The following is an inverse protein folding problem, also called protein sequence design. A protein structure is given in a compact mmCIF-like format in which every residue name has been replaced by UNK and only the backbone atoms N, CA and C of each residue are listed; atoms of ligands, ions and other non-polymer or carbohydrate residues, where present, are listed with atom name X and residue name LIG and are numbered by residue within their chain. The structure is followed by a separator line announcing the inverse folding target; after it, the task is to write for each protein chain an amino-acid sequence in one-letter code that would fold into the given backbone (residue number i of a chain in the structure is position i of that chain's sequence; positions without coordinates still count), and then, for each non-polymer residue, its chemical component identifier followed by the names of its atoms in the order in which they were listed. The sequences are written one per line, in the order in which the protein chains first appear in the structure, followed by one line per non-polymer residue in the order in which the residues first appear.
data_IF_413584482051
#
_entry.id   IF_413584482051
#
_cell.length_a   1.000
_cell.length_b   1.000
_cell.length_c   1.000
_cell.angle_alpha   90.00
_cell.angle_beta   90.00
_cell.angle_gamma   90.00
#
_symmetry.space_group_name_H-M   'P 1'
#
loop_
_entity.id
_entity.type
_entity.pdbx_description
1 polymer ?
#
# COMPACT_ATOMS: atom_id res chain seq x y z
N UNK A 1 28.65 -41.95 5.31
CA UNK A 1 28.60 -40.59 6.04
C UNK A 1 27.02 -39.84 5.76
N UNK A 2 26.11 -40.11 6.66
CA UNK A 2 25.02 -39.76 6.79
C UNK A 2 24.80 -38.28 6.70
N UNK A 3 24.13 -38.11 5.51
CA UNK A 3 23.06 -36.85 4.98
C UNK A 3 22.90 -35.88 6.10
N UNK A 4 23.22 -34.76 6.07
CA UNK A 4 23.25 -33.98 7.53
C UNK A 4 21.37 -33.68 6.54
N UNK A 5 20.50 -33.36 7.73
CA UNK A 5 19.34 -32.84 7.39
C UNK A 5 19.38 -31.15 6.86
N UNK A 6 18.61 -31.54 5.71
CA UNK A 6 18.34 -29.92 4.99
C UNK A 6 17.86 -29.00 6.14
N UNK A 7 18.02 -27.95 7.03
CA UNK A 7 17.51 -27.22 7.35
C UNK A 7 16.09 -26.48 6.97
N UNK A 8 14.81 -27.39 6.82
CA UNK A 8 13.66 -26.42 6.34
C UNK A 8 13.44 -25.38 7.52
N UNK A 9 13.79 -24.24 6.60
CA UNK A 9 13.31 -22.80 6.75
C UNK A 9 12.39 -22.47 7.55
N UNK A 10 12.64 -22.74 8.74
CA UNK A 10 11.22 -22.99 9.85
C UNK A 10 10.24 -21.67 9.41
N UNK A 11 8.70 -21.81 8.47
CA UNK A 11 8.60 -20.74 8.03
C UNK A 11 7.82 -20.10 9.22
N UNK A 12 7.95 -18.89 9.19
CA UNK A 12 7.60 -18.01 9.97
C UNK A 12 6.18 -17.88 10.54
N UNK A 13 5.96 -18.23 11.71
CA UNK A 13 3.91 -18.51 12.30
C UNK A 13 3.72 -17.04 12.01
N UNK A 14 2.52 -17.14 10.90
CA UNK A 14 1.68 -15.80 11.09
C UNK A 14 0.28 -16.04 11.88
N UNK A 15 -0.44 -14.77 12.01
CA UNK A 15 -2.00 -15.14 12.61
C UNK A 15 -2.95 -16.12 12.32
N UNK A 16 -2.49 -15.71 10.56
CA UNK A 16 -3.92 -16.52 9.34
C UNK A 16 -2.75 -17.76 9.08
N UNK A 17 -2.10 -18.16 9.57
CA UNK A 17 -1.56 -19.34 8.73
C UNK A 17 -0.92 -19.28 7.54
N UNK A 18 -0.33 -18.28 7.16
CA UNK A 18 -0.32 -18.35 5.69
C UNK A 18 1.23 -17.85 5.64
N UNK A 19 2.07 -18.06 4.39
CA UNK A 19 3.17 -17.43 4.66
C UNK A 19 3.40 -15.96 4.95
N UNK A 20 4.53 -15.61 6.10
CA UNK A 20 4.43 -14.05 5.88
C UNK A 20 5.04 -13.15 4.84
N UNK A 21 5.48 -13.97 3.71
CA UNK A 21 5.80 -13.06 2.61
C UNK A 21 4.42 -12.82 1.56
N UNK A 22 3.59 -13.52 1.59
CA UNK A 22 2.46 -13.42 0.93
C UNK A 22 1.35 -12.16 1.97
N UNK A 23 1.21 -12.74 3.41
CA UNK A 23 0.30 -11.69 4.08
C UNK A 23 1.27 -10.36 4.21
N UNK A 24 2.43 -10.58 3.85
CA UNK A 24 3.61 -9.10 3.87
C UNK A 24 2.80 -8.12 2.12
N UNK A 25 2.81 -9.18 1.30
CA UNK A 25 1.86 -8.34 -0.02
C UNK A 25 0.31 -8.80 0.21
N UNK A 26 -0.49 -8.99 0.48
CA UNK A 26 -1.85 -8.93 1.31
C UNK A 26 -2.01 -7.46 2.05
N UNK A 27 -1.24 -7.12 2.62
CA UNK A 27 -0.94 -5.72 3.35
C UNK A 27 -1.56 -4.60 2.62
N UNK A 28 -0.82 -4.92 1.02
CA UNK A 28 -1.07 -3.45 -0.16
C UNK A 28 -2.12 -3.90 -0.93
N UNK A 29 -2.88 -5.15 -0.91
CA UNK A 29 -3.83 -5.67 -2.22
C UNK A 29 -5.34 -4.44 -2.25
N UNK A 30 -5.35 -3.66 -1.05
CA UNK A 30 -6.48 -2.54 -0.51
C UNK A 30 -5.75 -1.93 -0.04
N UNK A 31 -4.70 -1.33 -0.37
CA UNK A 31 -3.87 -0.51 0.31
C UNK A 31 -4.14 0.03 1.87
N UNK A 32 -4.58 1.01 2.20
CA UNK A 32 -4.96 1.48 3.54
C UNK A 32 -5.64 0.05 4.41
N UNK A 33 -6.77 -0.21 3.59
CA UNK A 33 -8.06 -1.09 4.12
C UNK A 33 -7.63 -1.97 4.49
N UNK A 34 -6.11 -2.90 3.52
CA UNK A 34 -5.67 -3.87 4.09
C UNK A 34 -4.75 -4.05 4.83
N UNK A 35 -3.90 -2.75 4.96
CA UNK A 35 -2.89 -2.80 6.18
C UNK A 35 -3.68 -2.55 7.09
N UNK A 36 -4.41 -2.04 7.54
CA UNK A 36 -5.36 -1.65 8.87
C UNK A 36 -5.60 -3.12 9.02
N UNK A 37 -6.47 -3.77 8.42
CA UNK A 37 -6.86 -4.96 8.79
C UNK A 37 -6.04 -5.67 9.11
N UNK A 38 -4.50 -5.97 8.57
CA UNK A 38 -3.45 -7.14 8.89
C UNK A 38 -2.90 -6.63 10.18
N UNK A 39 -2.69 -4.95 10.06
CA UNK A 39 -2.05 -4.71 11.92
C UNK A 39 -3.04 -4.80 12.80
N UNK A 40 -4.42 -5.24 12.63
CA UNK A 40 -5.17 -5.41 14.02
C UNK A 40 -5.36 -7.15 14.40
N UNK A 41 -4.93 -7.76 12.71
CA UNK A 41 -4.85 -9.22 12.94
C UNK A 41 -3.97 -9.72 13.15
N UNK A 42 -2.59 -9.40 12.86
CA UNK A 42 -1.19 -10.01 12.52
C UNK A 42 -0.94 -9.66 14.24
N UNK A 43 -0.76 -10.40 14.97
CA UNK A 43 0.13 -10.67 16.08
C UNK A 43 1.68 -11.17 16.09
N UNK A 44 1.76 -12.39 15.59
CA UNK A 44 3.05 -12.78 15.83
C UNK A 44 4.28 -12.71 14.81
N UNK A 45 3.82 -11.85 13.86
CA UNK A 45 4.60 -11.83 12.64
C UNK A 45 5.01 -10.24 12.11
N UNK A 46 6.16 -9.82 12.83
CA UNK A 46 6.92 -8.46 12.71
C UNK A 46 7.45 -8.49 11.15
N UNK A 47 7.18 -9.40 10.44
CA UNK A 47 7.50 -8.83 9.09
C UNK A 47 6.02 -8.29 8.76
N UNK A 48 5.22 -9.28 8.83
CA UNK A 48 3.63 -8.62 8.01
C UNK A 48 3.53 -7.04 8.72
N UNK A 49 3.65 -7.26 10.21
CA UNK A 49 3.09 -5.44 10.70
C UNK A 49 3.59 -4.73 10.28
N UNK A 50 5.35 -4.89 9.76
CA UNK A 50 6.07 -3.88 9.23
C UNK A 50 5.36 -3.50 7.43
N UNK A 51 5.00 -4.29 6.89
CA UNK A 51 4.52 -3.89 5.65
C UNK A 51 2.89 -3.30 5.96
N UNK A 52 2.49 -3.63 7.09
CA UNK A 52 0.72 -3.27 7.09
C UNK A 52 1.34 -1.73 7.38
N UNK A 53 1.72 -1.30 8.62
CA UNK A 53 2.01 0.21 8.63
C UNK A 53 3.15 0.52 7.85
N UNK A 54 3.31 0.34 6.87
CA UNK A 54 4.28 0.89 5.93
C UNK A 54 2.96 1.04 4.26
N UNK A 55 2.22 0.34 4.83
CA UNK A 55 0.99 0.30 3.74
C UNK A 55 0.00 1.58 3.75
N UNK A 56 -0.42 1.43 5.60
CA UNK A 56 -1.14 2.44 5.97
C UNK A 56 -0.85 3.80 5.67
N UNK A 57 0.89 4.36 5.93
CA UNK A 57 1.17 4.99 5.96
C UNK A 57 1.48 5.89 5.28
N UNK A 58 2.15 5.17 4.24
CA UNK A 58 2.70 5.04 2.91
C UNK A 58 1.42 6.02 1.69
N UNK A 59 0.13 5.07 2.06
CA UNK A 59 -0.92 5.06 1.33
C UNK A 59 -1.96 6.67 1.60
N UNK A 60 -1.24 6.80 2.94
CA UNK A 60 -2.10 7.91 3.55
C UNK A 60 -1.90 9.30 3.09
N UNK A 61 -0.60 9.34 3.43
CA UNK A 61 0.44 10.10 3.17
C UNK A 61 0.40 10.63 1.09
N UNK A 62 0.45 9.25 0.51
CA UNK A 62 0.58 9.64 -1.15
C UNK A 62 -1.46 10.38 -1.43
N UNK A 63 -2.18 9.96 -0.27
CA UNK A 63 -3.65 10.55 -0.81
C UNK A 63 -3.67 12.06 -0.48
N UNK A 64 -2.87 12.79 0.70
CA UNK A 64 -2.93 14.17 1.18
C UNK A 64 -2.57 14.84 -0.10
N UNK A 65 -1.77 15.00 -0.96
CA UNK A 65 -1.02 15.96 -2.08
C UNK A 65 -2.31 16.15 -3.41
N UNK A 66 -3.49 14.87 -3.40
CA UNK A 66 -4.35 14.61 -4.39
C UNK A 66 -5.93 15.31 -3.95
N UNK A 67 -5.79 15.38 -2.31
CA UNK A 67 -7.03 15.65 -2.03
C UNK A 67 -6.79 16.80 -1.98
N UNK A 68 -5.60 17.95 -1.62
CA UNK A 68 -5.57 18.99 -0.70
C UNK A 68 -5.36 19.44 -2.60
N UNK A 69 -4.96 19.22 -3.34
CA UNK A 69 -4.76 20.02 -4.86
C UNK A 69 -6.33 20.24 -5.21
N UNK A 70 -7.36 19.01 -5.31
CA UNK A 70 -8.91 19.26 -5.38
C UNK A 70 -9.57 19.83 -4.92
N UNK A 71 -9.39 20.22 -3.24
CA UNK A 71 -9.78 21.11 -2.41
C UNK A 71 -9.26 22.69 -2.95
N UNK A 72 -8.41 22.96 -3.33
CA UNK A 72 -7.55 24.08 -3.77
C UNK A 72 -8.42 24.60 -5.55
N UNK A 73 -8.55 23.77 -6.19
CA UNK A 73 -9.06 24.37 -7.27
C UNK A 73 -10.52 24.33 -7.09
N UNK A 74 -11.48 23.78 -6.63
CA UNK A 74 -12.86 23.79 -6.03
C UNK A 74 -13.14 23.91 -5.07
N UNK A 75 -14.53 24.96 -5.01
CA UNK A 75 -14.94 25.05 -3.15
C UNK A 75 -15.96 24.87 -3.06
N UNK A 76 -16.83 23.83 -3.71
CA UNK A 76 -17.74 23.27 -2.52
C UNK A 76 -17.43 21.45 -1.79
N UNK A 77 -17.64 21.94 -0.69
CA UNK A 77 -17.27 21.22 0.46
C UNK A 77 -18.16 19.41 1.07
N UNK A 78 -18.79 19.21 0.03
CA UNK A 78 -19.92 17.98 0.22
C UNK A 78 -19.65 17.00 -0.89
N UNK A 79 -18.73 17.05 -1.79
CA UNK A 79 -18.19 16.61 -2.68
C UNK A 79 -16.89 15.40 -2.38
N UNK A 80 -16.64 16.24 -1.26
CA UNK A 80 -14.96 16.14 -0.75
C UNK A 80 -14.93 14.32 -0.04
N UNK A 81 -16.00 14.09 0.49
CA UNK A 81 -15.83 13.29 1.46
C UNK A 81 -16.35 11.67 0.28
N UNK A 82 -17.08 11.72 -0.49
CA UNK A 82 -17.62 10.73 -1.40
C UNK A 82 -16.12 10.56 -2.41
N UNK A 83 -15.57 11.83 -2.72
CA UNK A 83 -14.31 11.70 -4.07
C UNK A 83 -13.34 11.18 -2.99
N UNK A 84 -13.26 11.29 -1.68
CA UNK A 84 -11.69 10.66 -0.91
C UNK A 84 -12.08 9.09 -1.05
N UNK A 85 -13.43 8.80 -0.97
CA UNK A 85 -13.45 7.32 -0.55
C UNK A 85 -13.58 6.86 -1.79
N UNK A 86 -14.46 7.70 -2.80
CA UNK A 86 -14.38 7.11 -4.23
C UNK A 86 -12.67 6.94 -4.97
N UNK A 87 -11.98 8.30 -4.88
CA UNK A 87 -10.49 7.66 -5.32
C UNK A 87 -9.74 6.56 -4.53
N UNK A 88 -9.93 6.56 -3.04
CA UNK A 88 -9.15 5.43 -2.14
C UNK A 88 -9.79 3.77 -2.94
N UNK A 89 -11.05 3.63 -3.65
CA UNK A 89 -11.93 2.80 -4.38
C UNK A 89 -11.61 2.69 -5.69
N UNK A 90 -11.14 3.70 -6.47
CA UNK A 90 -11.33 3.92 -7.56
C UNK A 90 -9.54 3.61 -8.26
N UNK A 91 -8.73 4.31 -7.23
CA UNK A 91 -7.13 4.19 -7.51
C UNK A 91 -6.59 2.58 -7.95
N UNK A 92 -7.74 1.51 -7.82
CA UNK A 92 -7.28 0.00 -8.08
C UNK A 92 -7.43 -0.13 -9.62
N UNK A 93 -8.07 1.07 -10.74
CA UNK A 93 -8.81 0.25 -11.72
C UNK A 93 -7.20 1.12 -12.45
N UNK A 94 -6.89 0.48 -13.73
CA UNK A 94 -5.69 1.16 -14.35
C UNK A 94 -6.23 1.80 -15.66
N UNK A 95 -7.59 1.56 -16.59
CA UNK A 95 -7.93 2.49 -17.38
C UNK A 95 -8.61 3.63 -16.66
N UNK A 96 -8.73 4.40 -15.55
CA UNK A 96 -9.05 5.35 -15.41
C UNK A 96 -8.35 6.61 -15.17
N UNK A 97 -7.18 6.48 -15.83
CA UNK A 97 -6.95 7.71 -16.19
C UNK A 97 -7.02 8.29 -17.91
N UNK A 98 -7.38 7.41 -18.40
CA UNK A 98 -7.64 7.92 -19.89
C UNK A 98 -9.23 8.17 -20.08
N UNK A 99 -9.99 8.54 -18.89
CA UNK A 99 -11.20 8.81 -18.39
C UNK A 99 -11.30 10.19 -18.21
N UNK A 100 -10.45 10.46 -17.24
CA UNK A 100 -10.00 11.77 -16.99
C UNK A 100 -9.63 12.65 -18.26
N UNK A 101 -8.02 12.36 -18.64
CA UNK A 101 -7.65 12.79 -19.94
C UNK A 101 -8.72 13.54 -21.04
N UNK A 102 -9.83 12.82 -21.30
CA UNK A 102 -11.00 13.41 -22.06
C UNK A 102 -11.41 14.30 -21.64
N UNK A 103 -11.77 14.87 -20.42
CA UNK A 103 -12.72 15.94 -20.11
C UNK A 103 -12.44 16.78 -19.51
N UNK A 104 -10.67 16.73 -18.61
CA UNK A 104 -10.11 17.84 -17.52
C UNK A 104 -8.72 18.43 -18.27
N UNK A 105 -8.62 19.62 -18.42
CA UNK A 105 -7.69 20.43 -18.94
C UNK A 105 -5.97 20.12 -17.73
N UNK A 106 -6.61 19.63 -16.52
CA UNK A 106 -5.51 19.24 -14.96
C UNK A 106 -5.24 17.78 -15.03
N UNK A 107 -5.69 16.88 -15.61
CA UNK A 107 -6.08 15.39 -16.18
C UNK A 107 -4.16 14.88 -16.47
N UNK A 108 -3.63 15.65 -16.98
CA UNK A 108 -1.68 15.14 -17.15
C UNK A 108 -1.52 15.46 -15.93
N UNK A 109 -1.41 16.12 -14.89
CA UNK A 109 -0.81 16.06 -13.68
C UNK A 109 -1.08 15.25 -13.13
N UNK A 110 -2.31 14.59 -12.47
CA UNK A 110 -3.28 13.52 -11.70
C UNK A 110 -2.74 12.37 -12.49
N UNK A 111 -2.54 11.60 -13.86
CA UNK A 111 -2.18 10.98 -15.06
C UNK A 111 -0.44 10.90 -13.93
N UNK A 112 0.99 11.71 -14.44
CA UNK A 112 1.69 11.51 -13.85
C UNK A 112 2.13 10.69 -12.26
N UNK A 113 0.97 11.74 -11.43
CA UNK A 113 1.35 11.61 -9.88
C UNK A 113 0.39 9.99 -9.96
N UNK A 114 -0.19 9.60 -10.55
CA UNK A 114 -0.94 7.82 -10.71
C UNK A 114 0.09 6.78 -11.23
N UNK A 115 0.66 7.10 -12.09
CA UNK A 115 2.07 6.45 -12.73
C UNK A 115 3.03 6.10 -11.71
N UNK A 116 3.70 7.18 -10.88
CA UNK A 116 4.52 6.90 -10.13
C UNK A 116 4.07 6.16 -8.37
N UNK A 117 2.92 6.13 -8.13
CA UNK A 117 2.13 5.68 -7.36
C UNK A 117 2.13 4.07 -7.60
N UNK A 118 1.51 4.07 -8.53
CA UNK A 118 1.51 2.72 -9.15
C UNK A 118 2.43 1.76 -9.41
N UNK A 119 3.39 2.25 -9.77
CA UNK A 119 4.87 1.59 -10.26
C UNK A 119 5.78 1.37 -8.65
N UNK A 120 5.16 2.02 -7.65
CA UNK A 120 5.63 2.32 -5.98
C UNK A 120 5.37 1.06 -5.56
N UNK A 121 3.77 1.02 -5.70
CA UNK A 121 2.72 -0.27 -4.99
C UNK A 121 3.16 -1.46 -5.63
N UNK A 122 3.17 -1.43 -6.80
CA UNK A 122 3.62 -2.97 -7.23
C UNK A 122 5.28 -2.80 -6.85
N UNK A 123 5.96 -2.26 -6.69
CA UNK A 123 7.08 -2.52 -6.23
C UNK A 123 7.52 -2.89 -4.91
N UNK A 124 6.59 -2.31 -3.90
CA UNK A 124 6.25 -2.65 -2.52
C UNK A 124 5.72 -4.18 -2.47
N UNK A 125 4.62 -4.17 -3.43
CA UNK A 125 3.76 -5.77 -2.97
C UNK A 125 4.92 -7.07 -3.33
N UNK A 126 5.65 -7.14 -4.68
CA UNK A 126 7.06 -7.38 -5.10
C UNK A 126 8.02 -8.08 -4.23
N UNK A 127 8.31 -6.51 -3.47
CA UNK A 127 9.54 -6.75 -2.44
C UNK A 127 8.69 -7.14 -1.08
N UNK A 128 7.35 -7.46 -0.48
CA UNK A 128 7.01 -8.22 0.55
C UNK A 128 7.12 -9.61 -0.25
N UNK A 129 6.49 -10.16 -1.50
CA UNK A 129 6.53 -11.16 -1.78
C UNK A 129 7.94 -12.04 -2.06
N UNK A 130 8.83 -11.08 -2.04
CA UNK A 130 10.51 -12.11 -2.17
C UNK A 130 11.17 -11.75 -0.64
N UNK A 131 9.64 -11.26 0.75
CA UNK A 131 10.16 -11.49 1.75
C UNK A 131 11.29 -9.84 1.93
N UNK A 132 11.54 -8.91 1.53
CA UNK A 132 12.11 -8.15 1.74
C UNK A 132 11.43 -6.65 2.39
N UNK A 133 11.78 -6.21 3.71
CA UNK A 133 11.42 -5.18 4.24
C UNK A 133 12.12 -3.86 3.50
N UNK A 134 11.93 -3.71 2.26
CA UNK A 134 12.02 -2.41 1.27
C UNK A 134 11.70 -1.18 2.43
N UNK A 135 12.31 -0.53 2.98
CA UNK A 135 12.09 0.79 3.85
C UNK A 135 11.95 1.95 2.84
N UNK A 136 10.68 2.42 3.39
CA UNK A 136 10.50 3.94 2.53
C UNK A 136 11.09 4.77 3.17
N UNK A 137 12.14 6.36 2.84
CA UNK A 137 12.31 7.05 3.35
C UNK A 137 10.85 7.89 4.29
N UNK A 138 11.33 7.81 5.43
CA UNK A 138 10.25 8.41 6.82
C UNK A 138 9.36 7.42 7.34
N UNK A 139 8.68 6.82 6.04
CA UNK A 139 8.08 5.93 6.06
C UNK A 139 8.10 4.35 7.00
N UNK A 140 9.39 4.02 6.24
CA UNK A 140 9.84 2.88 6.90
C UNK A 140 10.33 2.85 7.93
N UNK A 141 11.37 3.92 8.30
CA UNK A 141 11.72 3.61 9.89
C UNK A 141 9.84 3.91 10.85
N UNK A 142 9.02 4.84 10.51
CA UNK A 142 7.80 4.25 11.82
C UNK A 142 7.35 2.95 11.54
N UNK A 143 7.70 2.42 10.30
CA UNK A 143 6.96 1.19 10.15
C UNK A 143 7.93 0.24 10.96
N UNK A 144 9.25 0.28 10.74
CA UNK A 144 10.08 -0.70 11.61
C UNK A 144 9.91 -0.58 13.12
N UNK A 145 9.98 1.13 13.59
CA UNK A 145 9.43 1.57 15.34
C UNK A 145 8.31 0.72 15.68
N UNK A 146 7.26 0.55 14.71
CA UNK A 146 5.90 0.09 15.41
C UNK A 146 5.16 -1.03 15.24
N UNK A 147 6.29 -2.09 14.05
CA UNK A 147 5.91 -3.03 13.81
C UNK A 147 6.21 -4.36 15.15
#
# INVERSE_FOLDING_TARGET
MAAKPETTSEKAETSLGLSENIEGLLCYSFTLISGAIFLVVEKKSKFVRFHAIQSIVAFFLLSIPVGLWEQLLDNDFEYYVVDFIIFVLLNQHPLIPMYILLDDPYAFEVFYMSFLSFFLWIFLMYGAYRGKKYKLPIVGSLAEKYS
#
